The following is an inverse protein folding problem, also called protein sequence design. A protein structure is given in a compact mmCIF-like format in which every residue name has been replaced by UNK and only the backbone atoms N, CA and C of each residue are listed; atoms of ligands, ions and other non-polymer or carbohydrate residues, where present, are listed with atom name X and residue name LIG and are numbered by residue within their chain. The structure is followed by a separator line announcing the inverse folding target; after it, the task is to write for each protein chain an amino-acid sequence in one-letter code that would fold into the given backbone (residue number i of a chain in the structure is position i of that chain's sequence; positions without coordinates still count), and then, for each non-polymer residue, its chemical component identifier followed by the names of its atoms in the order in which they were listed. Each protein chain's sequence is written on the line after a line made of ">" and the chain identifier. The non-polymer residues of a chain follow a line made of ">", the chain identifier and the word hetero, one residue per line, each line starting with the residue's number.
data_IF_124712969503
#
_entry.id   IF_124712969503
#
_cell.length_a   1.000
_cell.length_b   1.000
_cell.length_c   1.000
_cell.angle_alpha   90.00
_cell.angle_beta   90.00
_cell.angle_gamma   90.00
#
_symmetry.space_group_name_H-M   'P 1'
#
loop_
_entity.id
_entity.type
_entity.pdbx_description
1 polymer ?
#
# COMPACT_ATOMS: atom_id res chain seq x y z
N UNK A 1 -21.36 64.24 4.37
CA UNK A 1 -20.56 62.95 5.32
C UNK A 1 -20.84 61.58 4.46
N UNK A 2 -19.54 61.32 4.54
CA UNK A 2 -19.04 59.97 3.47
C UNK A 2 -18.79 58.67 4.11
N UNK A 3 -19.51 58.10 4.36
CA UNK A 3 -19.08 56.57 5.16
C UNK A 3 -18.55 55.64 4.02
N UNK A 4 -16.73 55.46 4.14
CA UNK A 4 -15.99 54.83 3.32
C UNK A 4 -16.22 52.84 3.92
N UNK A 5 -16.34 52.63 2.74
CA UNK A 5 -17.07 51.00 2.27
C UNK A 5 -15.65 50.42 2.57
N UNK A 6 -15.38 49.32 3.04
CA UNK A 6 -14.28 48.55 3.40
C UNK A 6 -13.71 47.50 1.65
N UNK A 7 -13.00 48.10 1.09
CA UNK A 7 -12.60 47.54 0.26
C UNK A 7 -10.95 46.98 0.45
N UNK A 8 -11.73 45.59 0.83
CA UNK A 8 -10.63 44.41 1.81
C UNK A 8 -11.00 42.74 1.28
N UNK A 9 -11.06 42.89 0.19
CA UNK A 9 -11.53 41.68 -0.58
C UNK A 9 -10.74 41.60 -2.12
N UNK A 10 -10.14 42.16 -2.91
CA UNK A 10 -9.82 41.39 -4.06
C UNK A 10 -8.09 41.57 -3.99
N UNK A 11 -7.82 41.81 -2.94
CA UNK A 11 -5.80 41.38 -3.11
C UNK A 11 -5.82 39.97 -2.04
N UNK A 12 -6.27 39.83 -1.43
CA UNK A 12 -6.26 38.48 -0.62
C UNK A 12 -6.32 36.99 -1.98
N UNK A 13 -6.68 37.61 -3.21
CA UNK A 13 -6.88 36.38 -4.00
C UNK A 13 -6.36 36.20 -4.66
N UNK A 14 -5.41 37.37 -5.38
CA UNK A 14 -4.39 37.36 -6.22
C UNK A 14 -3.33 36.75 -5.72
N UNK A 15 -2.83 36.82 -4.25
CA UNK A 15 -1.80 35.93 -3.83
C UNK A 15 -1.57 35.02 -3.48
N UNK A 16 -2.70 33.78 -3.93
CA UNK A 16 -2.65 33.03 -3.45
C UNK A 16 -2.43 31.98 -5.04
N UNK A 17 -2.93 32.69 -5.72
CA UNK A 17 -2.72 31.79 -7.37
C UNK A 17 -1.49 32.08 -7.68
N UNK A 18 -0.15 32.16 -7.27
CA UNK A 18 0.85 32.73 -7.70
C UNK A 18 2.04 31.59 -6.85
N UNK A 19 1.75 30.60 -6.03
CA UNK A 19 1.73 30.05 -5.07
C UNK A 19 2.32 27.80 -5.95
N UNK A 20 0.80 28.01 -6.57
CA UNK A 20 0.47 26.68 -7.19
C UNK A 20 1.62 26.23 -8.08
N UNK A 21 2.14 27.39 -9.31
CA UNK A 21 2.81 27.11 -10.23
C UNK A 21 4.21 26.22 -10.23
N UNK A 22 4.16 25.68 -9.12
CA UNK A 22 5.39 24.82 -9.84
C UNK A 22 5.74 23.27 -8.92
N UNK A 23 5.34 22.10 -8.98
CA UNK A 23 5.69 21.08 -8.77
C UNK A 23 4.62 19.95 -9.59
N UNK A 24 5.56 20.32 -10.76
CA UNK A 24 5.34 19.00 -11.62
C UNK A 24 6.55 17.90 -11.86
N UNK A 25 6.69 17.23 -10.93
CA UNK A 25 7.83 16.24 -10.70
C UNK A 25 7.07 15.12 -11.43
N UNK A 26 7.41 14.83 -12.54
CA UNK A 26 7.07 13.32 -13.93
C UNK A 26 7.94 12.77 -13.05
N UNK A 27 7.61 12.27 -11.60
CA UNK A 27 8.59 10.64 -11.44
C UNK A 27 8.02 9.63 -12.69
N UNK A 28 9.05 8.89 -12.79
CA UNK A 28 9.04 7.91 -13.26
C UNK A 28 9.33 6.86 -12.17
N UNK A 29 8.60 6.56 -11.34
CA UNK A 29 8.23 5.67 -9.95
C UNK A 29 8.53 4.41 -10.39
N UNK A 30 9.98 3.45 -10.40
CA UNK A 30 9.86 2.34 -9.97
C UNK A 30 9.07 1.41 -9.04
N UNK A 31 7.83 1.44 -9.63
CA UNK A 31 6.74 0.69 -8.62
C UNK A 31 7.28 -0.22 -7.40
N UNK A 32 7.66 0.16 -6.37
CA UNK A 32 7.61 -0.57 -5.10
C UNK A 32 6.62 -1.68 -4.64
N UNK A 33 6.40 -2.55 -4.61
CA UNK A 33 5.67 -3.72 -4.11
C UNK A 33 6.01 -4.15 -3.02
N UNK A 34 5.93 -3.86 -2.01
CA UNK A 34 5.53 -4.50 -0.26
C UNK A 34 4.50 -5.66 -0.29
N UNK A 35 5.05 -6.58 -0.28
CA UNK A 35 4.71 -8.13 0.41
C UNK A 35 4.73 -8.39 1.62
N UNK A 36 3.95 -9.16 2.33
CA UNK A 36 4.16 -9.50 3.77
C UNK A 36 3.81 -10.90 3.12
N UNK A 37 4.68 -11.72 4.03
CA UNK A 37 4.21 -13.02 3.28
C UNK A 37 4.87 -14.25 4.32
N UNK A 38 4.39 -15.51 4.65
CA UNK A 38 4.58 -16.22 5.87
C UNK A 38 6.18 -16.74 5.34
N UNK A 39 6.88 -16.61 6.50
CA UNK A 39 8.16 -16.92 6.19
C UNK A 39 8.21 -18.73 5.69
N UNK A 40 7.63 -19.46 5.69
CA UNK A 40 7.66 -20.78 4.67
C UNK A 40 7.69 -20.91 3.54
N UNK A 41 7.31 -19.36 2.65
CA UNK A 41 7.03 -19.18 1.76
C UNK A 41 8.41 -18.53 1.20
N UNK A 42 9.51 -18.24 1.76
CA UNK A 42 10.64 -17.59 1.41
C UNK A 42 11.19 -17.47 0.32
N UNK A 43 11.93 -19.19 0.03
CA UNK A 43 12.70 -19.85 -0.66
C UNK A 43 11.53 -19.70 -2.34
N UNK A 44 10.56 -20.11 -2.32
CA UNK A 44 9.55 -19.64 -3.54
C UNK A 44 9.50 -18.52 -3.79
N UNK A 45 9.22 -17.30 -2.92
CA UNK A 45 9.05 -16.22 -3.18
C UNK A 45 9.82 -15.75 -3.80
N UNK A 46 11.28 -15.79 -3.22
CA UNK A 46 12.42 -15.18 -3.63
C UNK A 46 12.91 -15.53 -5.03
N UNK A 47 12.14 -16.84 -5.41
CA UNK A 47 12.72 -17.49 -7.17
C UNK A 47 11.47 -16.64 -7.96
N UNK A 48 10.00 -16.29 -7.47
CA UNK A 48 9.54 -15.34 -8.28
C UNK A 48 9.31 -13.77 -8.31
N UNK A 49 10.05 -13.60 -7.26
CA UNK A 49 10.38 -12.10 -7.25
C UNK A 49 11.56 -11.98 -8.65
N UNK A 50 12.38 -12.75 -8.39
CA UNK A 50 13.24 -12.66 -9.77
C UNK A 50 12.72 -12.46 -10.80
N UNK A 51 12.10 -13.38 -11.12
CA UNK A 51 11.15 -13.26 -12.34
C UNK A 51 10.34 -12.24 -12.93
N UNK A 52 9.79 -12.17 -11.70
CA UNK A 52 8.69 -11.27 -12.03
C UNK A 52 9.43 -9.78 -12.07
N UNK A 53 10.28 -9.04 -11.21
CA UNK A 53 11.60 -8.34 -11.67
C UNK A 53 12.38 -8.20 -12.63
N UNK A 54 12.29 -9.63 -13.60
CA UNK A 54 12.76 -8.97 -14.99
C UNK A 54 11.36 -8.95 -16.17
N UNK A 55 10.25 -9.52 -16.16
CA UNK A 55 9.29 -8.64 -16.89
C UNK A 55 8.50 -7.63 -16.41
N UNK A 56 8.81 -6.79 -15.17
CA UNK A 56 7.84 -5.53 -14.88
C UNK A 56 9.48 -4.58 -14.50
N UNK A 57 9.17 -3.56 -14.63
CA UNK A 57 9.60 -2.28 -14.17
C UNK A 57 9.50 -2.24 -12.68
N UNK A 58 9.31 -2.92 -12.02
CA UNK A 58 8.89 -2.67 -10.64
C UNK A 58 9.75 -3.81 -9.29
N UNK A 59 9.87 -3.19 -8.27
CA UNK A 59 10.64 -3.93 -6.94
C UNK A 59 9.84 -4.17 -6.33
N UNK A 60 10.26 -5.57 -5.84
CA UNK A 60 9.22 -6.46 -4.88
C UNK A 60 10.17 -5.90 -3.76
N UNK A 61 9.74 -5.89 -2.40
CA UNK A 61 10.26 -5.68 -1.41
C UNK A 61 9.24 -7.12 -0.16
N UNK A 62 9.83 -7.61 0.29
CA UNK A 62 8.91 -8.71 1.23
C UNK A 62 9.58 -7.92 2.40
N UNK A 63 8.13 -8.25 3.41
CA UNK A 63 8.24 -8.63 4.84
C UNK A 63 7.85 -10.35 5.32
N UNK A 64 9.14 -11.08 5.67
CA UNK A 64 8.89 -12.06 5.98
C UNK A 64 8.35 -12.75 7.54
N UNK A 65 7.62 -13.30 7.89
CA UNK A 65 7.39 -13.58 9.08
C UNK A 65 6.34 -14.73 9.20
N UNK A 66 5.65 -14.63 10.77
CA UNK A 66 4.53 -15.89 11.35
C UNK A 66 3.22 -15.14 10.76
N UNK A 67 2.75 -15.80 9.90
CA UNK A 67 1.67 -15.16 9.14
C UNK A 67 0.33 -14.63 10.27
N UNK A 68 -0.19 -14.67 11.59
CA UNK A 68 -0.47 -14.35 12.50
C UNK A 68 0.11 -13.29 13.24
N UNK A 69 1.16 -12.83 13.20
CA UNK A 69 2.17 -11.84 13.70
C UNK A 69 1.75 -10.24 12.56
N UNK A 70 2.24 -11.00 11.05
CA UNK A 70 2.40 -9.99 10.04
C UNK A 70 1.04 -9.58 10.04
N UNK A 71 -0.43 -10.45 10.14
CA UNK A 71 -1.82 -10.23 10.34
C UNK A 71 -1.90 -8.84 10.93
N UNK A 72 -1.51 -9.43 12.53
CA UNK A 72 -1.55 -8.03 13.73
C UNK A 72 -0.59 -6.50 12.93
N UNK A 73 0.38 -6.77 12.62
CA UNK A 73 1.15 -5.52 12.05
C UNK A 73 0.64 -5.12 11.32
N UNK A 74 -0.40 -5.43 10.31
CA UNK A 74 -1.19 -5.37 8.66
C UNK A 74 -2.42 -4.20 9.98
N UNK A 75 -2.78 -4.78 10.44
CA UNK A 75 -4.07 -4.44 11.21
C UNK A 75 -3.83 -3.18 12.05
N UNK A 76 -2.35 -2.88 12.46
CA UNK A 76 -1.89 -1.28 12.98
C UNK A 76 -1.60 -0.19 12.20
N UNK A 77 -1.88 -0.88 10.68
CA UNK A 77 -1.49 0.61 9.58
C UNK A 77 -0.27 -0.03 8.95
N UNK A 78 0.40 -0.97 9.22
CA UNK A 78 1.99 -1.11 8.50
C UNK A 78 1.25 -1.13 6.58
N UNK A 79 2.47 -0.50 6.36
CA UNK A 79 2.31 -0.21 4.81
C UNK A 79 2.45 -1.53 3.99
N UNK A 80 1.78 -2.59 3.79
CA UNK A 80 1.57 -3.47 2.68
C UNK A 80 0.92 -3.83 1.19
N UNK A 81 1.20 -3.96 0.39
CA UNK A 81 0.23 -3.94 -0.85
C UNK A 81 -0.18 -5.16 -0.94
N UNK A 82 0.45 -6.39 -0.78
CA UNK A 82 0.07 -7.49 -0.64
C UNK A 82 0.45 -8.98 0.64
N UNK A 83 -0.70 -9.20 0.64
CA UNK A 83 -0.43 -9.99 2.39
C UNK A 83 -0.37 -11.83 1.80
N UNK A 84 0.33 -12.65 1.87
CA UNK A 84 0.74 -13.87 1.38
C UNK A 84 0.47 -15.00 2.89
N UNK A 85 -0.75 -15.09 3.76
CA UNK A 85 -0.58 -16.10 4.58
C UNK A 85 -0.54 -17.77 4.35
N UNK A 86 -0.18 -18.35 5.55
CA UNK A 86 -0.19 -19.91 5.07
C UNK A 86 -1.39 -20.20 5.33
N UNK A 87 -2.17 -19.74 5.62
CA UNK A 87 -3.42 -20.50 5.84
C UNK A 87 -4.91 -19.33 5.85
N UNK A 88 -5.69 -19.90 6.28
CA UNK A 88 -6.81 -19.07 6.32
C UNK A 88 -7.16 -18.58 7.44
N UNK A 89 -6.96 -18.47 8.95
CA UNK A 89 -7.22 -17.94 9.98
C UNK A 89 -6.51 -16.54 9.80
N UNK A 90 -5.39 -16.50 9.92
CA UNK A 90 -4.75 -14.80 9.74
C UNK A 90 -5.12 -13.76 8.54
N UNK A 91 -5.74 -14.33 7.40
CA UNK A 91 -6.57 -13.71 6.95
C UNK A 91 -8.19 -13.79 7.72
N UNK A 92 -9.05 -14.51 7.71
CA UNK A 92 -10.03 -14.16 8.21
C UNK A 92 -9.76 -13.14 9.91
N UNK A 93 -8.75 -12.66 10.53
CA UNK A 93 -8.48 -11.95 11.20
C UNK A 93 -8.35 -10.68 10.49
N UNK A 94 -7.95 -10.52 9.68
CA UNK A 94 -7.96 -9.24 8.76
C UNK A 94 -9.20 -8.57 8.30
N UNK A 95 -10.00 -9.72 7.45
CA UNK A 95 -11.40 -9.49 7.02
C UNK A 95 -12.35 -9.11 8.18
N UNK A 96 -12.71 -9.97 8.97
CA UNK A 96 -13.52 -9.96 9.88
C UNK A 96 -13.71 -9.48 11.11
N UNK A 97 -11.95 -9.17 11.97
CA UNK A 97 -11.85 -8.56 12.87
C UNK A 97 -10.83 -7.67 13.21
N UNK A 98 -10.14 -7.18 12.18
CA UNK A 98 -9.59 -5.77 11.97
C UNK A 98 -10.46 -4.48 11.06
N UNK A 99 -11.49 -5.37 10.08
CA UNK A 99 -11.84 -5.07 8.87
C UNK A 99 -11.37 -4.28 7.71
N UNK A 100 -10.17 -5.03 7.47
CA UNK A 100 -9.39 -4.26 6.45
C UNK A 100 -9.99 -4.11 5.28
N UNK A 101 -10.23 -3.64 4.04
CA UNK A 101 -10.82 -3.43 2.56
C UNK A 101 -9.21 -4.29 1.99
N UNK A 102 -9.60 -5.59 1.79
CA UNK A 102 -9.21 -6.16 0.90
C UNK A 102 -9.90 -6.40 -0.42
N UNK A 103 -9.46 -5.49 -1.34
CA UNK A 103 -9.88 -5.76 -2.77
C UNK A 103 -9.90 -6.76 -3.57
N UNK A 104 -9.29 -7.63 -3.37
CA UNK A 104 -9.19 -9.63 -3.73
C UNK A 104 -8.57 -10.11 -2.68
N UNK A 105 -9.07 -11.48 -2.94
CA UNK A 105 -8.43 -12.88 -2.37
C UNK A 105 -7.97 -13.95 -3.23
N UNK A 106 -7.37 -14.44 -3.00
CA UNK A 106 -6.92 -15.73 -4.27
C UNK A 106 -6.49 -16.89 -3.30
N UNK A 107 -6.99 -18.03 -3.70
CA UNK A 107 -6.45 -19.35 -2.82
C UNK A 107 -4.73 -19.39 -4.10
N UNK A 108 -3.65 -19.45 -3.92
CA UNK A 108 -2.61 -19.65 -4.39
C UNK A 108 -2.38 -21.53 -4.42
N UNK A 109 -2.55 -21.69 -3.28
CA UNK A 109 -1.91 -23.55 -2.89
C UNK A 109 -2.87 -24.21 -2.20
N UNK A 110 -3.21 -25.57 -2.02
CA UNK A 110 -3.77 -26.10 -1.56
C UNK A 110 -2.90 -27.67 -0.76
N UNK A 111 -3.41 -28.55 0.13
CA UNK A 111 -2.68 -29.60 0.18
C UNK A 111 -3.68 -30.69 0.81
N UNK A 112 -3.79 -32.07 0.12
CA UNK A 112 -4.81 -32.79 1.17
C UNK A 112 -3.95 -33.92 1.49
N UNK A 113 -4.76 -34.70 2.99
CA UNK A 113 -3.98 -35.53 3.15
C UNK A 113 -4.43 -36.96 2.68
N UNK A 114 -3.29 -37.75 2.29
CA UNK A 114 -4.28 -39.13 1.74
C UNK A 114 -4.34 -39.82 2.87
#
# INVERSE_FOLDING_TARGET
>A
MIPLKSITAPVFWVLFIITIGLSSSCGSSDEQVVVFAAASLTDVLNDVKKRYELEHESTVQFNFGGSQALAIELSKGSPGDVFISAGNPPMKFLTEEADIEISSTSVVAHNSLI
#
